data_IF_209740554571
#
_entry.id   IF_209740554571
#
_cell.length_a   1.000
_cell.length_b   1.000
_cell.length_c   1.000
_cell.angle_alpha   90.00
_cell.angle_beta   90.00
_cell.angle_gamma   90.00
#
_symmetry.space_group_name_H-M   'P 1'
#
loop_
_entity.id
_entity.type
_entity.pdbx_description
1 polymer ?
#
# COMPACT_ATOMS: atom_id res chain seq x y z
N UNK A 1 -34.74 -13.66 -0.61
CA UNK A 1 -34.77 -11.97 -0.49
C UNK A 1 -33.72 -12.03 -1.94
N UNK A 2 -34.17 -11.31 -2.82
CA UNK A 2 -33.37 -10.77 -4.16
C UNK A 2 -32.73 -9.18 -3.91
N UNK A 3 -31.91 -8.72 -4.20
CA UNK A 3 -31.27 -7.19 -3.90
C UNK A 3 -30.49 -7.16 -5.16
N UNK A 4 -30.71 -6.12 -5.93
CA UNK A 4 -30.45 -5.63 -7.35
C UNK A 4 -29.33 -4.34 -7.12
N UNK A 5 -28.15 -4.39 -7.74
CA UNK A 5 -27.41 -2.97 -7.72
C UNK A 5 -26.59 -3.07 -8.96
N UNK A 6 -26.33 -1.72 -9.41
CA UNK A 6 -25.30 -1.78 -10.19
C UNK A 6 -23.72 -2.10 -10.53
N UNK A 7 -23.27 -1.91 -8.82
CA UNK A 7 -21.99 -2.40 -8.37
C UNK A 7 -22.08 -3.25 -7.21
N UNK A 8 -22.03 -4.43 -7.17
CA UNK A 8 -21.74 -5.35 -5.83
C UNK A 8 -19.81 -5.33 -5.62
N UNK A 9 -19.69 -4.92 -4.58
CA UNK A 9 -18.34 -4.49 -3.82
C UNK A 9 -18.25 -5.80 -3.03
N UNK A 10 -17.79 -6.58 -3.14
CA UNK A 10 -17.34 -7.69 -2.25
C UNK A 10 -15.70 -7.49 -1.49
N UNK A 11 -15.69 -7.55 0.52
CA UNK A 11 -15.12 -7.57 1.13
C UNK A 11 -15.00 -6.47 2.05
N UNK A 12 -14.99 -6.01 3.42
CA UNK A 12 -15.35 -4.90 3.79
C UNK A 12 -13.67 -4.24 4.14
N UNK A 13 -12.41 -4.54 3.85
CA UNK A 13 -11.23 -4.45 4.17
C UNK A 13 -10.53 -3.19 3.28
N UNK A 14 -9.52 -2.71 3.01
CA UNK A 14 -8.98 -1.52 2.53
C UNK A 14 -9.73 -1.39 0.96
N UNK A 15 -9.49 -2.06 0.09
CA UNK A 15 -9.41 -2.39 -1.01
C UNK A 15 -10.71 -2.26 -1.64
N UNK A 16 -11.79 -3.16 -0.81
CA UNK A 16 -12.89 -3.02 -1.17
C UNK A 16 -13.66 -1.79 -0.73
N UNK A 17 -13.68 -1.18 0.60
CA UNK A 17 -13.95 0.11 0.89
C UNK A 17 -13.56 1.42 0.21
N UNK A 18 -12.48 1.30 -0.02
CA UNK A 18 -11.87 2.79 -0.85
C UNK A 18 -12.64 2.00 -2.62
N UNK A 19 -12.57 0.87 -3.28
CA UNK A 19 -13.34 0.62 -4.05
C UNK A 19 -14.50 1.51 -4.10
N UNK A 20 -15.65 1.11 -3.17
CA UNK A 20 -16.88 1.89 -3.23
C UNK A 20 -16.84 3.37 -2.69
N UNK A 21 -16.42 3.74 -1.95
CA UNK A 21 -16.27 5.05 -1.55
C UNK A 21 -15.29 5.80 -3.09
N UNK A 22 -14.49 5.21 -3.93
CA UNK A 22 -14.45 5.88 -5.28
C UNK A 22 -15.59 5.91 -6.30
N UNK A 23 -16.34 4.63 -6.15
CA UNK A 23 -17.19 4.26 -7.41
C UNK A 23 -18.43 4.96 -6.94
N UNK A 24 -18.77 5.75 -5.16
CA UNK A 24 -19.49 6.81 -5.16
C UNK A 24 -19.41 8.10 -5.65
N UNK A 25 -17.93 8.37 -5.55
CA UNK A 25 -17.53 9.78 -6.47
C UNK A 25 -17.73 9.91 -7.57
N UNK A 26 -17.37 8.96 -8.49
CA UNK A 26 -17.18 8.54 -10.20
C UNK A 26 -18.58 8.31 -10.47
N UNK A 27 -19.21 7.92 -9.72
CA UNK A 27 -20.69 7.48 -10.52
C UNK A 27 -21.94 7.10 -9.43
N UNK A 28 -22.66 8.75 -9.20
CA UNK A 28 -22.55 8.82 -7.79
C UNK A 28 -24.53 8.67 -7.98
N UNK A 29 -25.01 8.39 -9.80
CA UNK A 29 -26.39 7.89 -9.87
C UNK A 29 -26.44 6.57 -9.66
N UNK A 30 -25.37 5.32 -9.66
CA UNK A 30 -25.44 4.38 -9.64
C UNK A 30 -25.83 3.61 -8.24
N UNK A 31 -25.82 2.78 -8.25
CA UNK A 31 -26.14 1.99 -6.50
C UNK A 31 -25.42 1.14 -6.58
N UNK A 32 -24.64 0.91 -5.51
CA UNK A 32 -23.31 0.27 -4.97
C UNK A 32 -23.71 -0.30 -3.41
N UNK A 33 -23.62 -2.00 -3.38
CA UNK A 33 -23.60 -2.52 -2.87
C UNK A 33 -22.56 -2.97 -1.85
N UNK A 34 -21.86 -2.72 -0.63
CA UNK A 34 -21.07 -3.60 -0.35
C UNK A 34 -21.19 -4.72 0.17
N UNK A 35 -20.81 -5.76 0.18
CA UNK A 35 -20.90 -7.12 1.17
C UNK A 35 -19.40 -7.09 1.71
N UNK A 36 -20.00 -7.52 3.07
CA UNK A 36 -18.82 -7.58 4.33
C UNK A 36 -19.24 -9.10 4.85
N UNK A 37 -18.13 -9.54 5.43
CA UNK A 37 -18.05 -10.93 6.72
C UNK A 37 -18.20 -10.26 7.67
N UNK A 38 -17.71 -9.16 8.24
CA UNK A 38 -18.01 -8.07 9.39
C UNK A 38 -18.56 -6.85 9.48
N UNK A 39 -19.35 -6.33 10.46
CA UNK A 39 -20.02 -5.24 10.75
C UNK A 39 -18.77 -4.15 10.65
N UNK A 40 -17.52 -4.87 11.22
CA UNK A 40 -16.46 -3.52 11.13
C UNK A 40 -15.62 -4.18 9.47
N UNK A 41 -15.85 -2.43 9.39
CA UNK A 41 -14.97 -2.07 8.12
C UNK A 41 -13.62 -1.00 8.29
N UNK A 42 -12.11 -1.97 7.81
CA UNK A 42 -11.40 -0.51 6.96
C UNK A 42 -11.57 0.14 6.20
N UNK A 43 -11.34 1.49 6.59
CA UNK A 43 -11.55 2.89 5.52
C UNK A 43 -9.98 3.95 5.89
N UNK A 44 -9.84 4.09 4.83
CA UNK A 44 -8.94 5.31 4.84
C UNK A 44 -9.18 6.37 5.09
N UNK A 45 -7.95 7.29 6.04
CA UNK A 45 -8.08 8.49 6.50
C UNK A 45 -6.93 9.23 6.30
N UNK A 46 -7.45 10.72 6.43
CA UNK A 46 -5.77 11.44 6.25
C UNK A 46 -4.70 11.44 5.14
N UNK A 47 -5.53 11.39 3.74
CA UNK A 47 -4.73 10.84 2.53
C UNK A 47 -3.77 12.04 2.37
N UNK A 48 -2.62 12.43 2.52
CA UNK A 48 -1.52 13.30 2.40
C UNK A 48 -0.65 12.88 1.55
N UNK A 49 -0.18 13.44 0.67
CA UNK A 49 0.12 13.20 -0.97
C UNK A 49 2.16 13.42 -0.26
N UNK A 50 2.84 12.44 -0.30
CA UNK A 50 4.54 12.27 0.23
C UNK A 50 5.14 12.57 -1.47
N UNK A 51 4.89 11.75 -2.29
CA UNK A 51 5.66 12.49 -3.73
C UNK A 51 4.24 12.40 -4.83
N UNK A 52 3.65 12.66 -5.70
CA UNK A 52 3.38 12.47 -7.15
C UNK A 52 2.48 12.00 -7.53
N UNK A 53 3.15 10.88 -6.60
CA UNK A 53 2.19 8.71 -6.94
C UNK A 53 2.24 8.44 -5.92
N UNK A 54 3.15 8.90 -4.42
CA UNK A 54 3.10 8.36 -3.09
C UNK A 54 1.85 9.11 -1.92
N UNK A 55 0.96 8.43 -1.62
CA UNK A 55 0.66 8.86 -0.35
C UNK A 55 0.80 8.32 0.83
N UNK A 56 0.61 8.86 1.94
CA UNK A 56 0.68 8.28 3.63
C UNK A 56 -0.89 8.62 3.59
N UNK A 57 -1.14 7.57 4.33
CA UNK A 57 -2.65 7.68 5.00
C UNK A 57 -2.66 6.58 6.35
N UNK A 58 -3.92 6.99 7.01
CA UNK A 58 -4.05 6.46 8.11
C UNK A 58 -5.22 5.27 8.07
N UNK A 59 -4.85 3.85 8.04
CA UNK A 59 -6.01 2.99 8.35
C UNK A 59 -6.79 3.23 9.34
N UNK A 60 -8.55 3.28 9.60
CA UNK A 60 -9.33 3.01 11.15
C UNK A 60 -10.59 2.13 10.37
N UNK A 61 -10.78 1.71 11.89
CA UNK A 61 -11.64 0.43 11.96
C UNK A 61 -13.05 1.32 12.01
N UNK A 62 -14.39 0.94 11.61
CA UNK A 62 -15.38 2.03 11.65
C UNK A 62 -16.34 1.02 11.71
N UNK A 63 -17.69 0.89 11.86
CA UNK A 63 -18.94 -0.05 11.58
C UNK A 63 -19.27 0.19 10.17
N UNK A 64 -19.75 -0.67 9.85
CA UNK A 64 -20.70 -0.35 8.22
C UNK A 64 -21.68 0.86 8.46
N UNK A 65 -22.69 1.07 9.30
CA UNK A 65 -23.34 1.99 9.63
C UNK A 65 -22.83 3.51 9.39
N UNK A 66 -21.49 3.73 9.75
CA UNK A 66 -20.56 4.97 9.32
C UNK A 66 -20.18 4.97 7.97
N UNK A 67 -20.52 4.18 7.06
CA UNK A 67 -20.07 4.28 5.84
C UNK A 67 -21.33 5.26 5.13
N UNK A 68 -20.83 5.76 4.13
CA UNK A 68 -21.36 6.91 3.42
C UNK A 68 -22.71 6.69 2.92
N UNK A 69 -24.16 7.34 2.94
CA UNK A 69 -25.39 7.39 3.01
C UNK A 69 -25.76 6.78 1.43
N UNK A 70 -24.61 7.25 0.23
CA UNK A 70 -24.86 6.59 -0.30
C UNK A 70 -24.68 5.00 -1.37
N UNK A 71 -24.21 3.86 0.18
CA UNK A 71 -23.40 2.72 -0.31
C UNK A 71 -24.23 1.78 0.64
N UNK A 72 -24.96 0.77 -0.25
CA UNK A 72 -25.64 -0.26 0.52
C UNK A 72 -24.68 -0.99 1.10
N UNK A 73 -25.28 -1.70 2.38
CA UNK A 73 -23.88 -2.37 2.97
C UNK A 73 -25.30 -3.85 3.49
N UNK A 74 -24.39 -5.06 3.26
CA UNK A 74 -25.07 -6.08 3.93
C UNK A 74 -23.70 -7.59 4.47
N UNK A 75 -23.85 -7.48 5.87
CA UNK A 75 -23.14 -8.28 6.91
C UNK A 75 -23.39 -9.09 6.69
N UNK A 76 -22.92 -10.09 5.47
CA UNK A 76 -23.04 -11.61 5.19
C UNK A 76 -21.64 -11.77 4.27
N UNK A 77 -21.57 -13.50 4.47
CA UNK A 77 -20.51 -14.01 3.91
C UNK A 77 -21.11 -14.36 2.36
N UNK A 78 -19.72 -13.79 1.16
CA UNK A 78 -20.15 -14.40 0.25
C UNK A 78 -20.09 -15.95 -0.43
N UNK A 79 -20.81 -16.81 -0.72
CA UNK A 79 -20.90 -18.36 -1.00
C UNK A 79 -20.90 -18.53 -2.39
N UNK A 80 -21.32 -17.96 -3.22
CA UNK A 80 -21.47 -18.15 -4.78
C UNK A 80 -21.39 -17.12 -5.41
N UNK A 81 -20.86 -17.16 -6.44
CA UNK A 81 -20.94 -16.20 -7.81
C UNK A 81 -21.14 -16.73 -9.07
N UNK A 82 -22.31 -16.70 -9.74
CA UNK A 82 -22.79 -16.77 -10.78
C UNK A 82 -21.86 -15.47 -12.25
N UNK A 83 -20.96 -15.75 -12.40
CA UNK A 83 -20.53 -14.92 -13.02
C UNK A 83 -21.48 -14.36 -14.79
N UNK A 84 -22.15 -16.28 -15.53
CA UNK A 84 -22.98 -15.99 -16.50
C UNK A 84 -23.84 -15.11 -16.80
N UNK A 85 -25.04 -15.31 -15.38
CA UNK A 85 -26.47 -14.82 -15.35
C UNK A 85 -26.05 -13.44 -14.44
N UNK A 86 -24.87 -12.64 -13.72
CA UNK A 86 -24.40 -11.90 -12.97
C UNK A 86 -25.23 -11.83 -11.78
N UNK A 87 -24.55 -12.28 -10.82
CA UNK A 87 -26.05 -13.30 -9.57
C UNK A 87 -24.71 -13.52 -8.85
N UNK A 88 -24.99 -13.25 -7.11
CA UNK A 88 -24.17 -13.61 -6.34
C UNK A 88 -25.01 -14.24 -5.20
N UNK A 89 -24.41 -14.97 -4.25
CA UNK A 89 -25.81 -15.59 -3.26
C UNK A 89 -24.49 -15.85 -2.04
N UNK A 90 -25.51 -15.37 -0.93
CA UNK A 90 -24.56 -15.29 0.83
C UNK A 90 -24.76 -16.67 1.11
N UNK A 91 -24.05 -16.68 2.37
CA UNK A 91 -24.28 -17.68 3.03
C UNK A 91 -25.95 -17.97 3.46
N UNK A 92 -26.42 -16.50 4.09
CA UNK A 92 -27.93 -17.00 4.78
C UNK A 92 -28.79 -16.87 3.55
N UNK A 93 -28.32 -16.87 2.34
CA UNK A 93 -29.09 -17.19 0.84
C UNK A 93 -29.82 -16.20 0.34
N UNK A 94 -29.39 -14.84 1.05
CA UNK A 94 -29.76 -13.87 -0.07
C UNK A 94 -29.23 -13.64 -1.54
N UNK A 95 -29.74 -13.45 -2.38
CA UNK A 95 -29.61 -13.66 -3.78
C UNK A 95 -29.58 -11.84 -4.48
N UNK A 96 -27.85 -11.57 -4.90
CA UNK A 96 -27.39 -10.62 -5.17
C UNK A 96 -27.19 -10.17 -6.44
N UNK A 97 -28.09 -9.63 -7.21
CA UNK A 97 -27.76 -9.08 -9.14
C UNK A 97 -27.20 -7.99 -8.89
N UNK A 98 -25.96 -7.67 -10.43
CA UNK A 98 -25.32 -7.12 -10.29
C UNK A 98 -24.94 -6.79 -10.97
N UNK A 99 -25.06 -5.65 -11.88
CA UNK A 99 -24.22 -5.63 -13.46
C UNK A 99 -22.51 -5.64 -13.39
N UNK A 100 -21.86 -4.98 -12.70
CA UNK A 100 -20.56 -5.57 -12.01
C UNK A 100 -20.19 -5.49 -10.83
N UNK A 101 -19.58 -6.63 -10.29
CA UNK A 101 -18.33 -7.10 -8.96
C UNK A 101 -17.34 -6.71 -8.88
N UNK A 102 -16.79 -6.19 -7.95
CA UNK A 102 -15.49 -5.93 -7.67
C UNK A 102 -15.10 -7.55 -6.13
N UNK A 103 -14.57 -7.96 -6.55
CA UNK A 103 -13.83 -9.23 -5.89
C UNK A 103 -12.84 -8.18 -4.53
N UNK A 104 -12.58 -8.07 -3.79
CA UNK A 104 -11.77 -7.44 -2.66
C UNK A 104 -11.56 -8.41 -1.26
N UNK A 105 -11.37 -9.54 -1.65
CA UNK A 105 -11.68 -10.69 -0.20
C UNK A 105 -10.41 -10.91 0.43
N UNK A 106 -9.22 -9.94 -0.27
CA UNK A 106 -7.99 -10.29 0.73
C UNK A 106 -6.86 -11.01 -0.56
N UNK A 107 -5.83 -11.29 -0.26
CA UNK A 107 -4.87 -12.16 -0.70
C UNK A 107 -4.17 -12.85 0.24
N UNK A 108 -3.86 -14.23 -0.15
CA UNK A 108 -3.15 -15.49 0.65
C UNK A 108 -1.67 -15.20 0.19
N UNK A 109 -0.67 -15.17 1.09
CA UNK A 109 1.14 -15.24 0.65
C UNK A 109 1.13 -16.62 0.27
N UNK A 110 2.25 -16.55 -0.63
CA UNK A 110 2.46 -18.02 -1.33
C UNK A 110 3.53 -18.72 -0.60
N UNK A 111 3.37 -18.95 0.57
CA UNK A 111 4.87 -19.60 1.25
C UNK A 111 5.36 -20.93 0.33
N UNK A 112 6.89 -20.85 0.71
CA UNK A 112 7.54 -21.95 -0.08
C UNK A 112 7.54 -23.05 1.54
N UNK A 113 7.12 -24.30 0.97
CA UNK A 113 6.75 -25.19 2.02
C UNK A 113 5.43 -25.22 2.70
N UNK A 114 4.97 -26.46 2.57
CA UNK A 114 3.86 -26.97 3.15
C UNK A 114 3.76 -27.82 4.47
N UNK A 115 4.92 -28.23 4.85
CA UNK A 115 5.47 -29.10 6.06
C UNK A 115 5.85 -28.36 7.50
N UNK A 116 5.91 -29.80 8.55
CA UNK A 116 6.21 -29.23 9.59
C UNK A 116 6.80 -28.17 10.40
N UNK A 117 7.07 -27.00 9.49
CA UNK A 117 8.47 -25.87 9.43
C UNK A 117 7.00 -24.50 9.33
N UNK A 118 6.38 -24.87 9.53
CA UNK A 118 5.35 -23.88 9.08
C UNK A 118 5.09 -22.62 10.78
N UNK A 119 5.26 -23.32 11.32
CA UNK A 119 5.42 -22.16 12.90
C UNK A 119 6.74 -21.30 12.83
N UNK A 120 7.68 -21.19 11.79
CA UNK A 120 8.31 -20.35 11.82
C UNK A 120 8.78 -19.54 10.78
N UNK A 121 7.76 -19.54 9.41
CA UNK A 121 7.74 -19.00 8.33
C UNK A 121 6.57 -18.18 8.50
N UNK A 122 6.61 -17.11 8.21
CA UNK A 122 6.06 -16.16 8.31
C UNK A 122 6.02 -15.22 7.02
N UNK A 123 4.59 -15.57 6.06
CA UNK A 123 4.08 -14.98 4.85
C UNK A 123 4.07 -13.09 5.77
N UNK A 124 4.25 -12.03 5.00
CA UNK A 124 3.94 -10.43 5.08
C UNK A 124 2.70 -10.18 4.20
N UNK A 125 1.55 -10.05 4.31
CA UNK A 125 0.38 -9.68 3.34
C UNK A 125 0.13 -8.38 4.03
N UNK A 126 -0.92 -7.96 4.89
CA UNK A 126 -1.54 -7.02 5.53
C UNK A 126 -0.70 -6.94 7.03
N UNK A 127 -1.83 -6.10 7.60
CA UNK A 127 -1.58 -5.15 8.74
C UNK A 127 -0.96 -6.51 9.93
N UNK A 128 -2.04 -7.66 10.38
CA UNK A 128 -2.11 -8.47 10.97
C UNK A 128 -0.82 -9.12 10.86
N UNK A 129 -0.24 -9.79 9.27
CA UNK A 129 1.04 -10.20 9.25
C UNK A 129 2.20 -9.45 9.82
N UNK A 130 2.30 -7.94 9.74
CA UNK A 130 3.27 -7.58 10.33
C UNK A 130 3.29 -7.08 11.77
N UNK A 131 1.95 -7.23 12.45
CA UNK A 131 2.10 -7.00 13.88
C UNK A 131 2.60 -8.30 14.08
N UNK A 132 2.17 -9.46 13.68
CA UNK A 132 2.98 -10.97 14.32
C UNK A 132 4.79 -10.89 14.00
N UNK A 133 5.31 -10.62 12.47
CA UNK A 133 6.31 -10.21 12.76
C UNK A 133 7.12 -9.31 13.62
N UNK A 134 6.19 -8.19 14.03
CA UNK A 134 6.80 -7.28 14.71
C UNK A 134 7.20 -8.58 16.37
N UNK A 135 6.17 -8.53 16.77
CA UNK A 135 5.71 -9.66 17.95
C UNK A 135 6.91 -10.91 17.86
N UNK A 136 7.31 -11.97 16.40
CA UNK A 136 8.32 -12.53 16.54
C UNK A 136 9.85 -12.35 16.51
N UNK A 137 10.10 -11.21 16.08
CA UNK A 137 11.04 -10.32 15.70
C UNK A 137 11.57 -9.92 17.90
N UNK A 138 10.68 -9.71 18.50
CA UNK A 138 11.34 -9.38 19.86
C UNK A 138 12.37 -10.67 20.47
N UNK A 139 12.10 -11.86 20.11
CA UNK A 139 12.78 -12.99 20.49
C UNK A 139 13.53 -14.12 19.55
N UNK A 140 13.25 -13.37 18.05
CA UNK A 140 14.30 -13.86 17.10
C UNK A 140 15.63 -13.67 17.33
N UNK A 141 16.44 -14.72 17.34
CA UNK A 141 18.52 -14.43 17.02
C UNK A 141 18.45 -14.36 15.60
N UNK A 142 18.08 -15.37 14.76
CA UNK A 142 18.75 -15.39 13.50
C UNK A 142 17.64 -15.11 12.51
N UNK A 143 17.50 -14.14 11.41
CA UNK A 143 15.99 -14.46 10.72
C UNK A 143 16.74 -14.23 9.39
N UNK A 144 16.18 -14.97 8.16
CA UNK A 144 16.25 -15.29 7.02
C UNK A 144 14.99 -14.29 6.60
N UNK A 145 14.89 -13.32 5.39
CA UNK A 145 14.14 -12.39 4.44
C UNK A 145 14.01 -13.39 3.31
N UNK A 146 12.86 -13.62 2.77
CA UNK A 146 13.19 -14.06 1.67
C UNK A 146 12.00 -13.79 1.01
N UNK A 147 12.54 -13.28 -0.09
CA UNK A 147 11.73 -12.50 -1.38
C UNK A 147 12.33 -11.76 -2.05
N UNK A 148 11.80 -10.94 -3.14
CA UNK A 148 12.62 -9.95 -3.77
C UNK A 148 12.19 -8.62 -3.31
N UNK A 149 13.47 -7.94 -2.38
CA UNK A 149 12.92 -6.77 -1.65
C UNK A 149 12.37 -5.84 -2.09
N UNK A 150 11.15 -4.68 -1.53
CA UNK A 150 11.51 -3.56 -2.30
C UNK A 150 10.55 -3.46 -3.24
N UNK A 151 8.87 -3.30 -3.53
CA UNK A 151 9.02 -2.60 -4.22
C UNK A 151 8.98 -1.14 -4.14
N UNK A 152 9.37 -0.85 -3.13
CA UNK A 152 9.67 0.93 -2.71
C UNK A 152 10.99 1.02 -1.58
N UNK A 153 12.23 1.63 -1.49
CA UNK A 153 13.28 1.53 -0.79
C UNK A 153 12.75 3.21 -0.14
N UNK A 154 12.55 3.27 1.38
CA UNK A 154 12.62 4.86 2.48
C UNK A 154 13.36 4.81 2.96
N UNK A 155 14.44 5.96 2.87
CA UNK A 155 15.33 6.10 3.94
C UNK A 155 15.50 7.68 4.32
N UNK A 156 15.94 7.61 5.40
CA UNK A 156 16.07 8.76 6.41
C UNK A 156 14.68 9.51 6.70
N UNK A 157 14.55 10.97 6.41
CA UNK A 157 14.05 11.65 6.35
C UNK A 157 13.04 12.08 4.74
N UNK A 158 12.94 10.37 4.06
CA UNK A 158 12.20 10.65 2.62
C UNK A 158 11.22 11.08 3.08
N UNK A 159 10.13 11.91 3.27
CA UNK A 159 9.40 12.90 3.10
C UNK A 159 9.52 14.14 3.94
N UNK A 160 10.71 14.65 4.57
CA UNK A 160 11.15 15.87 4.99
C UNK A 160 10.53 15.79 6.33
N UNK A 161 10.70 14.24 7.33
CA UNK A 161 9.92 14.81 8.76
C UNK A 161 10.83 15.06 9.51
N UNK A 162 10.44 16.25 10.29
CA UNK A 162 11.31 17.04 11.42
C UNK A 162 12.38 17.88 10.31
N UNK A 163 12.22 18.07 9.16
CA UNK A 163 12.91 19.48 8.44
C UNK A 163 12.32 20.80 8.55
N UNK A 164 11.16 20.89 9.01
CA UNK A 164 10.77 21.99 8.74
C UNK A 164 10.18 22.22 7.03
N UNK A 165 10.56 23.67 7.17
CA UNK A 165 10.24 24.05 5.45
C UNK A 165 11.24 23.99 4.89
N UNK A 166 12.54 24.46 5.01
CA UNK A 166 13.89 24.64 4.54
C UNK A 166 14.37 23.53 4.22
N UNK A 167 14.71 22.55 3.20
CA UNK A 167 14.37 21.72 2.63
C UNK A 167 14.28 21.53 1.11
N UNK A 168 15.40 21.42 0.22
CA UNK A 168 15.13 20.81 -1.13
C UNK A 168 14.63 19.64 -1.11
N UNK A 169 13.97 19.30 -3.07
CA UNK A 169 13.33 18.25 -3.67
C UNK A 169 14.25 18.16 -4.90
N UNK A 170 14.99 17.07 -4.93
CA UNK A 170 15.03 16.60 -6.25
C UNK A 170 14.78 15.53 -6.68
N UNK A 171 14.13 15.57 -7.46
CA UNK A 171 13.05 14.16 -8.29
C UNK A 171 13.83 13.56 -9.55
N UNK A 172 13.91 12.67 -9.96
CA UNK A 172 14.01 11.74 -11.22
C UNK A 172 13.01 10.84 -11.71
N UNK A 173 12.59 10.79 -12.45
CA UNK A 173 11.41 9.86 -12.58
C UNK A 173 11.78 9.46 -14.11
N UNK A 174 11.95 8.14 -14.09
CA UNK A 174 11.91 7.38 -15.69
C UNK A 174 10.86 6.03 -15.70
N UNK A 175 9.94 6.40 -16.96
CA UNK A 175 8.71 6.12 -16.93
C UNK A 175 9.15 4.38 -17.23
N UNK A 176 8.22 4.22 -16.18
CA UNK A 176 8.37 2.04 -16.60
C UNK A 176 9.63 1.85 -16.11
N UNK A 177 10.29 2.25 -15.39
CA UNK A 177 11.62 2.02 -14.68
C UNK A 177 11.81 2.61 -13.39
N UNK A 178 11.36 3.84 -12.78
CA UNK A 178 12.30 4.15 -11.87
C UNK A 178 11.31 5.23 -11.11
N UNK A 179 10.94 5.87 -9.91
CA UNK A 179 11.46 6.98 -9.22
C UNK A 179 12.59 6.76 -8.32
N UNK A 180 13.15 8.40 -8.18
CA UNK A 180 13.73 8.42 -7.41
C UNK A 180 13.78 10.23 -6.78
N UNK A 181 13.96 9.95 -5.52
CA UNK A 181 13.56 11.36 -4.55
C UNK A 181 13.97 11.45 -3.54
N UNK A 182 15.13 12.79 -4.11
CA UNK A 182 16.59 12.72 -2.46
C UNK A 182 15.53 14.18 -1.84
N UNK A 183 15.65 14.09 -0.55
CA UNK A 183 15.29 15.30 0.35
C UNK A 183 17.03 15.79 0.71
N UNK A 184 17.63 17.50 0.63
CA UNK A 184 18.33 17.48 0.88
C UNK A 184 18.29 18.77 1.81
N UNK A 185 18.76 19.00 2.89
CA UNK A 185 18.87 20.21 3.45
C UNK A 185 20.18 20.44 4.12
N UNK A 186 21.01 21.64 3.79
CA UNK A 186 22.14 22.36 3.90
C UNK A 186 23.35 21.67 3.29
N UNK A 187 22.75 21.73 1.50
CA UNK A 187 23.85 20.31 0.92
C UNK A 187 23.93 19.13 1.39
N UNK A 188 23.07 18.50 2.46
CA UNK A 188 23.04 17.00 2.75
C UNK A 188 22.02 16.33 2.54
N UNK A 189 22.32 15.20 1.72
CA UNK A 189 20.90 13.99 1.61
C UNK A 189 20.39 13.45 3.25
N UNK A 190 18.98 13.63 3.91
CA UNK A 190 18.71 13.72 4.76
C UNK A 190 17.54 12.46 4.22
N UNK A 191 17.06 12.49 3.00
CA UNK A 191 16.37 11.11 2.96
C UNK A 191 16.08 11.16 1.55
N UNK A 192 15.65 9.38 0.76
CA UNK A 192 15.38 9.10 -0.10
C UNK A 192 14.28 8.45 -0.69
N UNK A 193 13.34 8.42 -1.45
CA UNK A 193 12.54 7.82 -1.85
C UNK A 193 13.10 7.01 -3.13
N UNK A 194 12.95 5.57 -3.30
CA UNK A 194 13.63 4.82 -4.32
C UNK A 194 12.66 3.94 -4.62
N UNK A 195 12.07 3.93 -5.98
CA UNK A 195 11.14 2.80 -6.43
C UNK A 195 11.55 2.42 -7.86
N UNK A 196 11.82 0.66 -7.90
CA UNK A 196 11.90 -0.03 -9.19
C UNK A 196 13.31 -0.35 -8.89
N UNK A 197 14.45 -0.85 -9.76
CA UNK A 197 15.64 -1.64 -9.95
C UNK A 197 16.42 -0.01 -10.04
N UNK A 198 16.94 0.50 -8.73
CA UNK A 198 17.92 2.17 -8.80
C UNK A 198 18.78 1.65 -8.87
N UNK A 199 19.64 0.32 -7.77
CA UNK A 199 20.94 0.54 -7.23
C UNK A 199 21.23 1.25 -6.06
N UNK A 200 20.74 2.75 -6.05
CA UNK A 200 21.26 3.29 -5.53
C UNK A 200 21.31 3.56 -4.22
N UNK A 201 20.40 2.27 -3.60
CA UNK A 201 20.04 2.61 -1.91
C UNK A 201 21.23 2.13 -0.95
N UNK A 202 22.44 1.61 -1.45
CA UNK A 202 23.37 1.80 -0.14
C UNK A 202 24.00 3.09 -0.35
N UNK A 203 24.27 3.26 -1.77
CA UNK A 203 24.77 5.14 -1.67
C UNK A 203 24.23 5.69 -0.89
N UNK A 204 22.92 6.09 -1.00
CA UNK A 204 21.91 6.69 -0.32
C UNK A 204 21.99 6.32 0.85
N UNK A 205 22.34 5.68 1.83
CA UNK A 205 22.07 5.11 3.02
C UNK A 205 23.43 5.33 3.34
N UNK A 206 24.56 5.68 2.54
CA UNK A 206 26.34 5.69 3.03
C UNK A 206 26.15 7.36 3.31
N UNK A 207 25.37 8.02 2.44
CA UNK A 207 25.51 9.77 2.08
C UNK A 207 24.60 10.13 3.19
N UNK A 208 23.66 9.46 3.72
CA UNK A 208 22.66 9.94 4.92
C UNK A 208 23.32 10.17 6.35
N UNK A 209 24.19 8.41 6.36
CA UNK A 209 24.58 7.99 7.84
C UNK A 209 26.11 9.22 8.08
N UNK A 210 26.50 9.08 6.84
CA UNK A 210 28.20 9.98 6.73
C UNK A 210 27.78 11.41 6.47
N UNK A 211 26.32 11.97 6.01
CA UNK A 211 25.62 13.41 5.90
C UNK A 211 26.95 13.86 5.13
N UNK A 212 27.28 13.28 3.77
CA UNK A 212 28.47 13.92 3.43
C UNK A 212 27.70 15.47 2.12
N UNK A 213 28.71 16.30 2.34
CA UNK A 213 28.23 17.50 1.56
C UNK A 213 28.10 17.27 -0.09
N UNK A 214 26.63 17.46 -0.49
CA UNK A 214 26.72 17.06 -2.20
C UNK A 214 26.59 18.25 -2.70
N UNK A 215 26.95 19.65 -2.14
CA UNK A 215 26.72 21.15 -2.69
C UNK A 215 27.78 21.07 -4.22
N UNK A 216 28.94 20.46 -3.91
CA UNK A 216 29.97 20.07 -5.16
C UNK A 216 29.39 19.30 -6.93
N UNK A 217 28.03 18.67 -6.31
CA UNK A 217 27.88 17.99 -6.93
C UNK A 217 26.57 18.42 -7.83
N UNK A 218 25.83 19.63 -7.04
CA UNK A 218 24.89 20.08 -7.74
C UNK A 218 23.44 19.43 -8.41
N UNK A 219 22.55 19.60 -9.31
CA UNK A 219 22.21 19.07 -9.99
C UNK A 219 22.13 17.70 -10.59
N UNK A 220 23.56 17.69 -10.84
CA UNK A 220 24.01 16.18 -11.60
C UNK A 220 24.53 14.94 -10.41
N UNK A 221 23.48 15.41 -9.33
CA UNK A 221 23.37 14.14 -8.15
C UNK A 221 22.34 13.48 -8.66
N UNK A 222 21.33 13.17 -9.46
CA UNK A 222 20.17 12.27 -10.11
C UNK A 222 20.67 12.09 -11.55
N UNK A 223 21.51 12.89 -11.77
CA UNK A 223 22.31 11.94 -13.53
C UNK A 223 22.02 10.48 -13.42
N UNK A 224 21.44 10.05 -14.46
CA UNK A 224 21.75 8.68 -14.64
C UNK A 224 23.11 8.17 -15.48
N UNK A 225 23.39 8.82 -16.14
CA UNK A 225 24.95 8.97 -16.66
C UNK A 225 25.97 9.18 -16.03
N UNK A 226 26.07 9.32 -14.70
CA UNK A 226 27.10 9.83 -13.30
C UNK A 226 26.62 8.45 -12.43
N UNK A 227 27.68 7.58 -12.28
CA UNK A 227 27.67 7.13 -11.01
C UNK A 227 27.93 7.26 -10.01
N UNK A 228 26.96 7.62 -9.00
CA UNK A 228 27.36 8.75 -8.07
C UNK A 228 28.03 7.77 -6.82
N UNK A 229 28.25 6.78 -7.12
CA UNK A 229 29.32 5.82 -6.09
C UNK A 229 30.84 6.02 -6.41
N UNK A 230 31.03 6.10 -7.09
CA UNK A 230 32.32 6.79 -7.86
C UNK A 230 33.20 8.22 -7.19
N UNK A 231 32.12 8.56 -6.87
CA UNK A 231 32.28 10.37 -6.18
C UNK A 231 32.66 9.72 -4.86
N UNK A 232 32.71 8.93 -3.98
CA UNK A 232 32.78 8.56 -2.63
C UNK A 232 33.61 7.66 -2.50
N UNK A 233 34.39 6.58 -3.02
CA UNK A 233 35.57 5.98 -3.02
C UNK A 233 36.44 6.85 -2.81
#
# INVERSE_FOLDING_TARGET
MSRDCNFLVVGGGIAGVSCAETLAICCPSSSILLLTESSIVKSVTNLVPVARYLHKFDVREKDVNEIGASIATIVDQLEYINSREHWARTKTGVILKYRYICVCTGGSPKLFNSGHAESRIIGIRDTDSVLELQKRLLTAKDVLILGNGGIAILLGRFNGQGLGRDYELLVRCTRNKEYIKFVLQNGRLRGAIMIGDTDLAETCENLILNGIDLEPYGDDILNPDIDIEDYFD
#
